data_IF_373129464069
#
_entry.id   IF_373129464069
#
_cell.length_a   1.000
_cell.length_b   1.000
_cell.length_c   1.000
_cell.angle_alpha   90.00
_cell.angle_beta   90.00
_cell.angle_gamma   90.00
#
_symmetry.space_group_name_H-M   'P 1'
#
loop_
_entity.id
_entity.type
_entity.pdbx_description
1 polymer ?
#
# COMPACT_ATOMS: atom_id res chain seq x y z
N UNK A 1 -19.10 4.60 -31.02
CA UNK A 1 -19.77 3.91 -29.58
C UNK A 1 -19.69 4.23 -28.39
N UNK A 2 -20.88 4.69 -27.76
CA UNK A 2 -19.94 5.28 -26.03
C UNK A 2 -20.81 4.03 -25.66
N UNK A 3 -19.86 3.52 -24.64
CA UNK A 3 -20.87 1.63 -23.79
C UNK A 3 -20.45 2.73 -22.43
N UNK A 4 -21.90 3.40 -22.33
CA UNK A 4 -21.91 3.46 -20.88
C UNK A 4 -22.94 2.71 -20.09
N UNK A 5 -21.95 2.36 -19.34
CA UNK A 5 -21.95 0.99 -18.34
C UNK A 5 -22.99 1.45 -17.22
N UNK A 6 -23.98 0.17 -17.02
CA UNK A 6 -25.14 0.73 -16.16
C UNK A 6 -24.30 1.28 -14.90
N UNK A 7 -25.60 2.52 -13.77
CA UNK A 7 -25.08 2.58 -12.83
C UNK A 7 -24.34 1.73 -11.60
N UNK A 8 -23.07 1.62 -11.42
CA UNK A 8 -22.49 1.13 -10.66
C UNK A 8 -23.39 1.24 -8.96
N UNK A 9 -24.03 0.29 -8.68
CA UNK A 9 -24.33 0.64 -6.93
C UNK A 9 -23.34 1.02 -6.68
N UNK A 10 -23.47 2.00 -5.62
CA UNK A 10 -22.69 2.90 -5.17
C UNK A 10 -21.81 1.95 -4.03
N UNK A 11 -20.09 1.55 -4.69
CA UNK A 11 -19.03 0.76 -4.23
C UNK A 11 -19.00 1.54 -2.84
N UNK A 12 -19.73 0.70 -1.92
CA UNK A 12 -19.19 0.84 -0.52
C UNK A 12 -18.19 0.86 -0.19
N UNK A 13 -17.43 1.50 0.12
CA UNK A 13 -15.90 2.09 0.18
C UNK A 13 -15.39 1.94 2.08
N UNK A 14 -15.05 1.18 2.56
CA UNK A 14 -14.34 1.32 3.86
C UNK A 14 -13.45 2.01 4.12
N UNK A 15 -12.94 2.38 5.35
CA UNK A 15 -11.84 3.63 5.33
C UNK A 15 -11.15 3.92 6.55
N UNK A 16 -10.41 2.73 7.39
CA UNK A 16 -9.81 2.71 8.26
C UNK A 16 -8.24 4.03 8.32
N UNK A 17 -8.22 4.78 9.47
CA UNK A 17 -7.01 5.18 9.80
C UNK A 17 -6.38 5.00 11.06
N UNK A 18 -5.22 5.02 11.13
CA UNK A 18 -3.96 4.55 12.75
C UNK A 18 -2.83 5.07 12.22
N UNK A 19 -2.53 5.07 13.62
CA UNK A 19 -1.05 6.11 13.95
C UNK A 19 -0.02 5.05 13.37
N UNK A 20 0.85 5.65 13.08
CA UNK A 20 2.07 5.58 12.38
C UNK A 20 2.66 4.43 12.94
N UNK A 21 2.55 3.03 13.00
CA UNK A 21 3.45 2.00 14.25
C UNK A 21 3.12 0.61 13.18
N UNK A 22 4.00 0.01 14.08
CA UNK A 22 4.18 -1.83 13.25
C UNK A 22 3.84 -2.33 13.91
N UNK A 23 2.50 -2.29 14.76
CA UNK A 23 1.72 -2.94 15.19
C UNK A 23 0.39 -3.20 14.34
N UNK A 24 0.39 -3.49 13.48
CA UNK A 24 -0.13 -4.06 12.38
C UNK A 24 -0.94 -4.96 12.38
N UNK A 25 -0.86 -6.11 13.20
CA UNK A 25 -1.78 -7.05 13.59
C UNK A 25 -3.39 -6.85 13.43
N UNK A 26 -3.56 -6.44 14.16
CA UNK A 26 -5.29 -5.75 14.26
C UNK A 26 -5.72 -5.19 13.11
N UNK A 27 -4.92 -4.20 12.43
CA UNK A 27 -5.45 -3.68 11.21
C UNK A 27 -5.27 -4.89 10.31
N UNK A 28 -4.57 -5.99 9.71
CA UNK A 28 -4.49 -6.43 9.08
C UNK A 28 -5.85 -7.71 9.64
N UNK A 29 -6.28 -8.32 10.22
CA UNK A 29 -7.33 -8.84 10.58
C UNK A 29 -8.85 -8.53 9.90
N UNK A 30 -8.77 -6.43 10.36
CA UNK A 30 -9.79 -6.09 9.59
C UNK A 30 -9.83 -5.67 8.03
N UNK A 31 -8.57 -5.78 7.64
CA UNK A 31 -8.42 -5.10 5.56
C UNK A 31 -8.55 -6.82 5.04
N UNK A 32 -8.14 -8.17 5.85
CA UNK A 32 -8.36 -9.50 5.40
C UNK A 32 -9.98 -9.69 5.45
N UNK A 33 -10.71 -9.60 6.41
CA UNK A 33 -12.02 -10.36 6.96
C UNK A 33 -12.82 -10.80 6.06
N UNK A 34 -12.91 -10.32 4.76
CA UNK A 34 -13.78 -10.56 3.60
C UNK A 34 -13.17 -11.54 2.68
N UNK A 35 -11.51 -11.81 2.89
CA UNK A 35 -10.84 -12.46 2.10
C UNK A 35 -10.67 -14.23 2.32
N UNK A 36 -11.30 -14.75 0.97
CA UNK A 36 -11.20 -15.82 1.57
C UNK A 36 -10.46 -16.82 1.53
N UNK A 37 -9.99 -17.94 2.41
CA UNK A 37 -9.09 -18.69 3.73
C UNK A 37 -7.73 -18.44 2.93
N UNK A 38 -8.07 -19.17 0.98
CA UNK A 38 -7.00 -19.93 0.40
C UNK A 38 -6.24 -19.02 -0.06
N UNK A 39 -6.61 -17.55 -0.12
CA UNK A 39 -6.25 -16.12 -0.19
C UNK A 39 -5.60 -15.19 0.40
N UNK A 40 -5.93 -15.60 2.18
CA UNK A 40 -5.69 -14.61 3.03
C UNK A 40 -4.67 -14.78 3.71
N UNK A 41 -3.47 -15.55 3.09
CA UNK A 41 -1.76 -15.64 3.53
C UNK A 41 -1.51 -14.61 2.83
N UNK A 42 -1.24 -15.18 1.30
CA UNK A 42 -0.77 -14.14 0.36
C UNK A 42 -0.95 -12.19 0.41
N UNK A 43 -2.34 -12.30 0.20
CA UNK A 43 -3.11 -11.00 1.01
C UNK A 43 -2.87 -10.33 2.43
N UNK A 44 -2.54 -10.76 3.13
CA UNK A 44 -2.02 -10.68 4.41
C UNK A 44 -0.64 -10.01 4.04
N UNK A 45 0.03 -10.57 3.42
CA UNK A 45 1.54 -10.71 3.31
C UNK A 45 1.90 -9.34 2.55
N UNK A 46 0.77 -9.36 1.43
CA UNK A 46 1.27 -8.09 0.24
C UNK A 46 0.58 -6.63 0.88
N UNK A 47 -0.48 -6.60 1.80
CA UNK A 47 -0.62 -5.86 2.98
C UNK A 47 0.15 -5.73 3.70
N UNK A 48 0.67 -6.25 4.72
CA UNK A 48 1.65 -6.22 5.79
C UNK A 48 2.93 -5.09 5.47
N UNK A 49 3.41 -5.71 3.66
CA UNK A 49 4.37 -4.48 3.05
C UNK A 49 3.97 -3.68 2.80
N UNK A 50 2.83 -3.30 2.04
CA UNK A 50 2.67 -2.26 1.76
C UNK A 50 2.31 -1.31 3.22
N UNK A 51 1.53 -1.35 4.53
CA UNK A 51 1.48 -0.68 5.18
C UNK A 51 2.55 -0.78 6.36
N UNK A 52 4.00 -1.45 6.12
CA UNK A 52 4.80 -1.57 6.42
C UNK A 52 5.92 -0.39 6.20
N UNK A 53 5.51 -0.43 4.14
CA UNK A 53 6.00 0.96 3.63
C UNK A 53 5.79 2.15 3.86
N UNK A 54 4.48 2.23 4.21
CA UNK A 54 3.67 3.47 4.55
C UNK A 54 4.27 4.00 6.07
N UNK A 55 4.65 3.11 7.25
CA UNK A 55 4.96 3.77 8.49
C UNK A 55 6.42 3.75 8.37
N UNK A 56 6.87 2.77 7.79
CA UNK A 56 9.07 3.05 8.63
C UNK A 56 9.01 3.56 7.42
N UNK A 57 8.79 4.03 5.97
CA UNK A 57 9.48 4.82 5.23
C UNK A 57 8.88 5.54 4.68
N UNK A 58 7.43 5.74 4.21
CA UNK A 58 6.38 7.31 4.30
C UNK A 58 6.12 7.85 5.14
N UNK A 59 5.73 7.34 6.51
CA UNK A 59 5.89 8.51 7.50
C UNK A 59 7.48 8.04 8.46
N UNK A 60 7.96 7.43 8.47
CA UNK A 60 9.49 7.55 9.03
C UNK A 60 8.80 7.11 10.46
N UNK A 61 8.16 6.24 10.56
CA UNK A 61 7.55 6.12 12.11
C UNK A 61 7.29 7.17 12.97
N UNK A 62 6.89 7.89 12.52
CA UNK A 62 5.95 9.48 13.24
C UNK A 62 4.90 9.30 13.82
N UNK A 63 4.74 9.06 15.25
CA UNK A 63 3.55 8.86 15.86
C UNK A 63 2.48 10.20 15.50
N UNK A 64 2.82 11.17 15.26
CA UNK A 64 2.16 12.39 14.88
C UNK A 64 1.34 12.04 13.47
N UNK A 65 1.78 11.07 12.69
CA UNK A 65 1.65 10.27 11.76
C UNK A 65 0.33 9.41 11.60
N UNK A 66 -0.41 9.44 10.24
CA UNK A 66 -1.38 8.29 10.22
C UNK A 66 -0.96 7.36 8.98
N UNK A 67 -1.13 6.20 8.86
CA UNK A 67 -1.69 5.52 7.54
C UNK A 67 -2.94 6.12 7.61
N UNK A 68 -3.55 5.79 6.14
CA UNK A 68 -4.88 5.40 5.89
C UNK A 68 -4.96 4.63 4.79
N UNK A 69 -6.29 3.86 5.01
CA UNK A 69 -6.52 2.50 4.05
C UNK A 69 -7.71 2.83 3.71
N UNK A 70 -7.50 3.13 2.81
CA UNK A 70 -9.29 2.71 2.15
C UNK A 70 -9.72 1.49 0.97
N UNK A 71 -10.51 0.56 1.38
CA UNK A 71 -10.91 -0.88 0.83
C UNK A 71 -12.31 -0.96 0.70
N UNK A 72 -12.33 -2.12 -0.30
CA UNK A 72 -14.01 -2.46 -1.04
C UNK A 72 -13.80 -4.02 -1.46
N UNK A 73 -14.55 -4.36 -1.43
CA UNK A 73 -14.67 -5.50 -2.21
C UNK A 73 -16.11 -5.53 -3.43
N UNK A 74 -16.28 -6.26 -4.26
CA UNK A 74 -17.00 -6.49 -5.29
C UNK A 74 -17.17 -7.92 -6.10
N UNK A 75 -17.98 -8.64 -5.68
CA UNK A 75 -17.98 -10.46 -6.39
C UNK A 75 -16.59 -10.76 -5.82
N UNK A 76 -15.96 -11.08 -6.70
CA UNK A 76 -14.69 -11.81 -6.87
C UNK A 76 -13.39 -11.01 -6.26
N UNK A 77 -13.48 -9.79 -6.15
CA UNK A 77 -12.36 -8.53 -6.94
C UNK A 77 -12.48 -7.67 -5.44
N UNK A 78 -10.89 -7.84 -5.60
CA UNK A 78 -10.59 -7.07 -3.29
C UNK A 78 -9.74 -5.58 -4.13
N UNK A 79 -10.22 -4.42 -3.46
CA UNK A 79 -8.77 -3.16 -3.56
C UNK A 79 -8.72 -2.67 -2.28
N UNK A 80 -7.52 -2.19 -1.97
CA UNK A 80 -6.86 -1.91 -0.71
C UNK A 80 -6.21 -0.69 -1.55
N UNK A 81 -6.31 0.93 -1.16
CA UNK A 81 -5.50 2.55 -1.46
C UNK A 81 -4.74 2.09 0.28
N UNK A 82 -3.61 2.17 0.23
CA UNK A 82 -3.06 2.59 0.94
C UNK A 82 -1.83 4.05 0.82
N UNK A 83 -2.61 4.81 1.85
CA UNK A 83 -1.37 6.04 2.04
C UNK A 83 -1.12 6.27 3.03
N UNK A 84 0.44 7.20 3.13
CA UNK A 84 0.93 7.76 4.07
C UNK A 84 1.05 9.42 3.65
N UNK A 85 1.66 10.13 4.71
CA UNK A 85 1.92 11.45 4.83
C UNK A 85 3.34 11.58 4.54
N UNK A 86 4.27 10.75 3.83
CA UNK A 86 5.87 11.21 3.63
C UNK A 86 5.31 11.99 2.22
N UNK A 87 6.73 12.26 1.84
CA UNK A 87 6.93 13.05 0.66
C UNK A 87 7.30 12.36 -0.31
N UNK A 88 6.76 10.89 -0.58
CA UNK A 88 7.22 9.70 -1.12
C UNK A 88 8.59 9.33 -1.68
N UNK A 89 9.37 8.72 -3.17
CA UNK A 89 10.12 8.04 -3.90
C UNK A 89 10.48 8.82 -4.54
N UNK A 90 12.12 9.57 -4.91
CA UNK A 90 12.49 9.27 -5.78
C UNK A 90 12.46 8.45 -7.20
N UNK A 91 11.97 8.75 -8.31
CA UNK A 91 12.36 7.96 -9.51
C UNK A 91 13.63 8.02 -9.87
N UNK A 92 14.44 6.64 -9.99
CA UNK A 92 15.54 6.49 -10.45
C UNK A 92 15.26 6.96 -12.33
N UNK A 93 16.45 8.17 -12.64
CA UNK A 93 16.27 8.40 -13.68
C UNK A 93 16.48 7.36 -14.93
N UNK A 94 15.38 8.07 -16.03
CA UNK A 94 15.55 6.98 -17.06
C UNK A 94 17.32 6.86 -17.19
N UNK A 95 17.66 5.79 -17.46
CA UNK A 95 19.20 5.33 -17.61
C UNK A 95 19.70 5.63 -19.07
N UNK A 96 20.48 6.86 -19.35
CA UNK A 96 20.96 7.07 -20.68
C UNK A 96 22.59 7.88 -19.62
N UNK A 97 22.86 8.35 -19.06
CA UNK A 97 23.92 8.99 -17.80
C UNK A 97 24.70 7.83 -16.57
N UNK A 98 24.39 6.46 -17.14
CA UNK A 98 25.36 6.00 -16.30
C UNK A 98 26.74 5.69 -16.17
N UNK A 99 27.40 6.42 -17.04
CA UNK A 99 28.85 6.10 -17.21
C UNK A 99 29.96 7.43 -16.32
N UNK A 100 29.17 8.35 -15.37
CA UNK A 100 30.00 8.98 -14.61
C UNK A 100 29.50 8.80 -13.29
N UNK A 101 30.19 7.85 -12.36
CA UNK A 101 31.42 8.37 -10.72
C UNK A 101 29.87 7.97 -9.74
N UNK A 102 30.19 6.42 -9.23
CA UNK A 102 30.66 6.85 -7.71
C UNK A 102 29.12 6.74 -6.50
N UNK A 103 27.45 6.17 -7.32
CA UNK A 103 26.58 5.92 -6.75
C UNK A 103 26.96 4.33 -6.08
N UNK A 104 27.07 4.95 -4.67
CA UNK A 104 26.80 3.40 -3.73
C UNK A 104 25.41 2.89 -3.71
N UNK A 105 25.36 1.73 -4.20
CA UNK A 105 23.55 1.20 -3.99
C UNK A 105 23.45 1.30 -2.30
N UNK A 106 22.40 2.18 -2.31
CA UNK A 106 21.75 2.22 -1.14
C UNK A 106 20.81 1.07 -1.04
N UNK A 107 21.34 -0.06 -0.55
CA UNK A 107 20.83 -1.24 0.00
C UNK A 107 19.74 -0.96 1.32
N UNK A 108 18.72 -0.18 1.14
CA UNK A 108 18.05 -0.67 1.76
C UNK A 108 16.82 -1.87 1.60
N UNK A 109 16.66 -2.48 2.29
CA UNK A 109 15.65 -3.90 2.44
C UNK A 109 14.35 -3.20 2.29
N UNK A 110 13.76 -2.54 1.06
CA UNK A 110 12.67 -2.03 0.11
C UNK A 110 12.12 -3.32 0.28
N UNK A 111 10.50 -3.17 0.51
CA UNK A 111 10.28 -4.23 -0.73
C UNK A 111 10.10 -4.34 -2.00
N UNK A 112 9.81 -5.36 -2.77
CA UNK A 112 10.13 -5.35 -4.07
C UNK A 112 9.30 -4.98 -5.32
N UNK A 113 9.22 -3.53 -4.99
CA UNK A 113 8.22 -2.98 -5.73
C UNK A 113 8.82 -1.54 -6.25
N UNK A 114 10.30 -1.38 -6.33
CA UNK A 114 10.52 -0.31 -7.06
C UNK A 114 11.73 -0.73 -7.86
#
# INVERSE_FOLDING_TARGET
MVATSPPLSQRKWGSLSFVSTLYLYPVLDILVAEVPKPWQAEIRLGLQEALVNAAKHGNQLDPAKQVSVRYTSVGSNYWWIVKDQGKGFAHPCRCEDFMLEGCTPHFGECGRGL
#
